data_IF_551628303342
#
_entry.id   IF_551628303342
#
_cell.length_a   1.000
_cell.length_b   1.000
_cell.length_c   1.000
_cell.angle_alpha   90.00
_cell.angle_beta   90.00
_cell.angle_gamma   90.00
#
_symmetry.space_group_name_H-M   'P 1'
#
loop_
_entity.id
_entity.type
_entity.pdbx_description
1 polymer ?
#
# COMPACT_ATOMS: atom_id res chain seq x y z
N UNK A 1 -25.04 5.03 -4.27
CA UNK A 1 -25.17 5.36 -2.42
C UNK A 1 -24.99 4.59 -1.01
N UNK A 2 -24.06 3.20 -1.37
CA UNK A 2 -23.51 2.24 -0.11
C UNK A 2 -22.24 2.57 -0.57
N UNK A 3 -21.50 2.77 -1.33
CA UNK A 3 -19.57 3.26 -1.86
C UNK A 3 -19.66 4.81 -1.02
N UNK A 4 -20.56 5.36 -1.21
CA UNK A 4 -20.40 6.82 -0.69
C UNK A 4 -20.31 6.90 0.48
N UNK A 5 -21.33 6.37 1.35
CA UNK A 5 -21.53 5.87 3.08
C UNK A 5 -20.51 5.22 3.44
N UNK A 6 -19.82 4.15 2.84
CA UNK A 6 -18.64 3.78 3.12
C UNK A 6 -17.79 4.22 3.49
N UNK A 7 -17.25 5.43 2.57
CA UNK A 7 -16.49 6.08 2.07
C UNK A 7 -16.45 7.32 3.20
N UNK A 8 -17.60 7.80 3.58
CA UNK A 8 -17.53 8.47 4.47
C UNK A 8 -16.96 8.37 5.97
N UNK A 9 -17.78 6.96 6.38
CA UNK A 9 -17.03 6.25 7.77
C UNK A 9 -15.71 5.68 7.66
N UNK A 10 -15.51 4.85 6.70
CA UNK A 10 -13.73 4.95 6.75
C UNK A 10 -12.95 6.29 6.84
N UNK A 11 -13.45 7.54 6.29
CA UNK A 11 -12.40 8.60 6.43
C UNK A 11 -12.42 8.90 7.49
N UNK A 12 -13.44 8.94 8.40
CA UNK A 12 -14.03 9.59 9.85
C UNK A 12 -13.03 8.35 10.66
N UNK A 13 -13.38 7.14 10.53
CA UNK A 13 -12.64 6.31 11.22
C UNK A 13 -10.65 6.19 11.00
N UNK A 14 -10.22 6.92 10.01
CA UNK A 14 -8.98 6.76 9.51
C UNK A 14 -8.15 7.92 10.22
N UNK A 15 -9.22 9.27 10.34
CA UNK A 15 -9.19 10.30 11.22
C UNK A 15 -8.82 9.90 12.48
N UNK A 16 -9.78 9.36 13.41
CA UNK A 16 -9.44 8.81 14.53
C UNK A 16 -8.38 8.18 14.88
N UNK A 17 -8.01 7.32 13.77
CA UNK A 17 -6.51 6.39 13.82
C UNK A 17 -5.86 7.47 14.07
N UNK A 18 -5.41 8.47 13.01
CA UNK A 18 -4.84 9.45 13.26
C UNK A 18 -4.30 10.04 14.22
N UNK A 19 -5.66 10.27 15.16
CA UNK A 19 -5.44 11.35 16.46
C UNK A 19 -4.85 10.02 17.37
N UNK A 20 -5.12 8.86 17.56
CA UNK A 20 -4.70 8.25 18.49
C UNK A 20 -3.00 7.60 17.88
N UNK A 21 -2.54 7.72 16.92
CA UNK A 21 -1.17 7.67 16.39
C UNK A 21 -0.21 8.57 17.19
N UNK A 22 -0.87 10.22 16.99
CA UNK A 22 -0.54 11.22 17.19
C UNK A 22 -0.53 11.57 18.73
N UNK A 23 -1.30 11.61 19.49
CA UNK A 23 -1.16 10.93 20.84
C UNK A 23 -0.35 10.10 21.43
N UNK A 24 -0.17 8.75 20.47
CA UNK A 24 0.63 8.06 21.41
C UNK A 24 2.43 8.40 21.33
N UNK A 25 3.06 9.67 20.77
CA UNK A 25 4.30 10.25 20.39
C UNK A 25 4.55 10.60 21.83
N UNK A 26 3.45 11.36 22.81
CA UNK A 26 4.07 11.59 23.89
C UNK A 26 4.03 10.82 24.79
N UNK A 27 4.42 9.71 24.72
CA UNK A 27 4.17 8.70 25.66
C UNK A 27 5.42 7.87 25.02
N UNK A 28 5.78 6.69 26.09
CA UNK A 28 6.76 5.44 25.73
C UNK A 28 6.35 4.52 25.44
N UNK A 29 6.51 4.39 23.76
CA UNK A 29 5.84 2.98 23.46
C UNK A 29 6.47 1.51 23.50
N UNK A 30 5.71 0.34 23.52
CA UNK A 30 6.38 -0.53 24.00
C UNK A 30 6.46 -1.10 22.24
N UNK A 31 7.86 -1.55 22.07
CA UNK A 31 8.15 -1.76 20.74
C UNK A 31 8.34 -3.55 20.90
N UNK A 32 7.88 -4.30 19.86
CA UNK A 32 8.29 -5.76 20.30
C UNK A 32 8.65 -6.41 18.52
N UNK A 33 9.37 -7.06 18.69
CA UNK A 33 9.59 -7.71 17.16
C UNK A 33 9.10 -8.92 17.38
N UNK A 34 8.69 -8.93 15.83
CA UNK A 34 7.92 -10.33 14.91
C UNK A 34 8.97 -11.50 14.74
N UNK A 35 9.06 -11.97 13.82
CA UNK A 35 9.78 -12.72 13.23
C UNK A 35 11.55 -12.30 13.33
N UNK A 36 12.12 -10.89 13.05
CA UNK A 36 13.05 -10.92 13.47
C UNK A 36 13.20 -9.38 14.09
N UNK A 37 14.47 -8.44 13.73
CA UNK A 37 14.99 -7.81 14.47
C UNK A 37 14.79 -6.50 13.48
N UNK A 38 13.99 -6.80 12.68
CA UNK A 38 13.81 -5.65 11.35
C UNK A 38 12.78 -5.88 11.27
N UNK A 39 11.62 -6.80 12.03
CA UNK A 39 10.09 -7.18 11.69
C UNK A 39 9.71 -6.32 12.90
N UNK A 40 9.30 -5.30 13.51
CA UNK A 40 8.63 -4.31 14.49
C UNK A 40 7.15 -4.71 14.46
N UNK A 41 6.52 -4.89 15.90
CA UNK A 41 5.06 -4.66 15.94
C UNK A 41 5.39 -3.69 17.18
N UNK A 42 4.13 -2.43 17.56
CA UNK A 42 3.92 -1.87 18.57
C UNK A 42 2.75 -2.50 18.99
N UNK A 43 2.55 -1.89 20.21
CA UNK A 43 1.37 -1.86 20.98
C UNK A 43 0.14 -0.70 19.88
N UNK A 44 1.10 -0.12 19.43
CA UNK A 44 -0.18 0.99 19.10
C UNK A 44 -0.67 0.04 17.50
N UNK A 45 0.39 -0.26 16.90
CA UNK A 45 -0.41 -1.46 15.78
C UNK A 45 -1.49 -1.92 15.56
N UNK A 46 -1.50 -2.58 17.03
CA UNK A 46 -2.36 -4.26 17.58
C UNK A 46 -3.66 -2.97 18.21
N UNK A 47 -3.47 -1.47 18.87
CA UNK A 47 -4.37 -0.79 18.87
C UNK A 47 -5.42 -0.53 17.96
N UNK A 48 -4.69 0.12 16.54
CA UNK A 48 -5.17 1.01 15.39
C UNK A 48 -5.80 -0.05 15.15
N UNK A 49 -5.42 -1.69 14.81
CA UNK A 49 -6.06 -2.65 14.19
C UNK A 49 -7.41 -3.23 15.04
N UNK A 50 -6.98 -3.28 16.07
CA UNK A 50 -8.99 -3.65 17.04
C UNK A 50 -9.64 -2.63 17.00
N UNK A 51 -8.95 -1.27 16.43
CA UNK A 51 -10.07 -0.31 16.29
C UNK A 51 -11.02 -0.55 15.39
N UNK A 52 -9.78 -0.21 14.15
CA UNK A 52 -10.31 -0.43 12.80
C UNK A 52 -11.30 -1.26 12.58
N UNK A 53 -10.81 -2.85 13.19
CA UNK A 53 -11.58 -3.46 13.04
C UNK A 53 -13.26 -3.91 13.85
N UNK A 54 -13.23 -3.15 14.81
CA UNK A 54 -13.81 -3.04 15.41
C UNK A 54 -15.45 -2.17 14.26
N UNK A 55 -14.47 -0.95 13.98
CA UNK A 55 -15.67 -0.02 13.43
C UNK A 55 -16.39 -1.23 12.33
N UNK A 56 -15.33 -1.76 11.39
CA UNK A 56 -16.03 -2.48 10.27
C UNK A 56 -16.76 -3.46 10.78
N UNK A 57 -16.59 -4.08 11.63
CA UNK A 57 -17.50 -5.52 12.12
C UNK A 57 -19.10 -4.59 12.64
N UNK A 58 -18.46 -3.62 13.34
CA UNK A 58 -19.94 -3.04 13.78
C UNK A 58 -20.99 -1.89 12.66
N UNK A 59 -20.38 -2.05 11.47
CA UNK A 59 -21.38 -1.31 10.35
C UNK A 59 -21.54 -2.35 9.59
N UNK A 60 -20.42 -3.14 9.11
CA UNK A 60 -20.34 -4.31 8.08
C UNK A 60 -20.46 -5.66 8.51
N UNK A 61 -21.45 -6.25 9.55
CA UNK A 61 -21.28 -7.63 9.85
C UNK A 61 -20.90 -8.83 9.14
N UNK A 62 -21.00 -9.08 8.25
CA UNK A 62 -20.69 -10.18 7.00
C UNK A 62 -19.63 -9.53 6.32
N UNK A 63 -18.60 -8.87 6.83
CA UNK A 63 -17.23 -8.23 6.22
C UNK A 63 -16.20 -8.92 6.70
N UNK A 64 -15.33 -9.80 5.26
CA UNK A 64 -14.42 -10.58 5.76
C UNK A 64 -13.38 -9.63 5.74
N UNK A 65 -12.35 -10.24 6.96
CA UNK A 65 -11.50 -8.63 7.02
C UNK A 65 -9.94 -9.79 7.15
N UNK A 66 -8.89 -9.46 6.74
CA UNK A 66 -7.22 -9.84 6.55
C UNK A 66 -6.77 -8.32 7.21
N UNK A 67 -5.90 -8.80 8.13
CA UNK A 67 -5.40 -7.81 8.77
C UNK A 67 -3.58 -8.17 9.30
N UNK A 68 -2.32 -7.10 8.96
CA UNK A 68 -1.04 -7.78 9.05
C UNK A 68 -1.09 -8.48 10.40
N UNK A 69 -1.47 -7.99 11.65
CA UNK A 69 -1.49 -8.55 13.06
C UNK A 69 -2.40 -9.57 12.97
N UNK A 70 -3.14 -9.88 13.23
CA UNK A 70 -4.30 -10.51 12.59
C UNK A 70 -4.58 -10.98 11.30
N UNK A 71 -3.76 -11.95 10.72
CA UNK A 71 -3.93 -12.99 9.31
C UNK A 71 -5.45 -13.75 10.02
N UNK A 72 -6.21 -13.98 9.56
CA UNK A 72 -7.35 -14.98 9.67
C UNK A 72 -6.33 -16.34 9.66
N UNK A 73 -7.19 -17.41 10.04
CA UNK A 73 -7.26 -18.90 10.07
C UNK A 73 -8.20 -18.87 8.64
N UNK A 74 -8.45 -18.36 7.95
CA UNK A 74 -9.65 -18.92 7.37
C UNK A 74 -8.99 -19.32 5.78
N UNK A 75 -9.81 -20.77 5.69
CA UNK A 75 -9.34 -21.21 4.56
C UNK A 75 -9.83 -21.19 2.88
N UNK A 76 -11.40 -20.22 3.25
CA UNK A 76 -11.55 -19.60 2.14
C UNK A 76 -12.79 -18.32 2.95
N UNK A 77 -12.46 -17.50 1.62
CA UNK A 77 -13.10 -16.29 1.92
C UNK A 77 -14.65 -16.62 0.69
N UNK A 78 -15.92 -16.27 1.16
CA UNK A 78 -17.15 -15.97 0.55
C UNK A 78 -16.65 -15.09 -0.62
N UNK A 79 -16.64 -14.95 -1.89
CA UNK A 79 -16.29 -14.04 -2.77
C UNK A 79 -17.70 -12.98 -2.79
N UNK A 80 -19.18 -12.87 -2.46
CA UNK A 80 -20.07 -12.58 -2.73
C UNK A 80 -19.71 -11.44 -1.68
N UNK A 81 -18.81 -11.76 -0.25
CA UNK A 81 -19.66 -10.44 0.64
C UNK A 81 -17.98 -9.61 0.78
N UNK A 82 -18.20 -8.65 1.02
CA UNK A 82 -16.98 -7.31 0.97
C UNK A 82 -15.81 -8.18 1.80
N UNK A 83 -14.60 -8.08 1.45
CA UNK A 83 -13.35 -7.77 1.74
C UNK A 83 -12.34 -7.16 1.84
N UNK A 84 -12.14 -6.94 3.68
CA UNK A 84 -11.19 -5.87 3.92
C UNK A 84 -9.92 -6.23 4.22
N UNK A 85 -8.98 -5.58 3.30
CA UNK A 85 -7.49 -5.54 3.83
C UNK A 85 -7.03 -4.69 4.15
N UNK A 86 -6.20 -4.40 5.34
CA UNK A 86 -5.78 -3.71 6.32
C UNK A 86 -4.16 -3.85 6.64
N UNK A 87 -3.88 -2.93 6.34
CA UNK A 87 -2.69 -2.26 7.30
C UNK A 87 -2.57 -1.04 8.69
N UNK A 88 -2.42 -1.51 9.56
CA UNK A 88 -2.81 -0.24 10.64
C UNK A 88 -1.52 0.16 10.54
N UNK A 89 -0.19 0.17 10.50
CA UNK A 89 1.14 1.21 9.86
C UNK A 89 1.90 0.26 9.26
N UNK A 90 2.01 0.56 8.17
CA UNK A 90 2.27 0.19 6.92
C UNK A 90 4.13 1.33 7.67
N UNK A 91 5.17 0.75 7.30
CA UNK A 91 6.57 1.23 7.41
C UNK A 91 7.00 0.92 8.93
N UNK A 92 6.29 0.37 9.93
CA UNK A 92 6.36 -0.13 11.52
C UNK A 92 8.16 0.57 11.50
N UNK A 93 8.70 0.41 11.40
CA UNK A 93 10.55 0.56 11.42
C UNK A 93 10.68 2.00 11.12
N UNK A 94 9.85 2.74 10.31
CA UNK A 94 10.27 4.31 10.33
C UNK A 94 9.17 4.80 11.58
N UNK A 95 7.71 4.73 11.09
CA UNK A 95 7.19 5.04 12.51
C UNK A 95 8.41 5.37 13.89
N UNK A 96 8.81 3.78 14.58
CA UNK A 96 9.76 3.72 15.65
C UNK A 96 10.99 4.56 15.59
N UNK A 97 11.47 4.45 14.37
CA UNK A 97 12.85 5.28 14.72
C UNK A 97 12.64 6.55 14.05
N UNK A 98 12.17 6.80 13.35
CA UNK A 98 11.85 8.47 12.55
C UNK A 98 10.58 9.09 12.83
N UNK A 99 9.80 8.43 13.13
CA UNK A 99 8.36 9.09 13.26
C UNK A 99 7.59 10.06 12.21
N UNK A 100 8.85 9.27 11.14
CA UNK A 100 7.90 10.14 9.63
C UNK A 100 8.03 8.69 8.56
N UNK A 101 7.19 9.07 7.26
CA UNK A 101 7.40 8.21 5.99
C UNK A 101 6.59 6.51 6.61
N UNK A 102 5.11 6.65 7.05
CA UNK A 102 4.46 6.07 7.35
C UNK A 102 2.95 5.82 7.28
N UNK A 103 1.94 4.73 6.90
CA UNK A 103 0.95 4.97 6.45
C UNK A 103 0.02 4.30 7.19
N UNK A 104 -1.45 4.38 7.01
CA UNK A 104 -2.53 2.89 7.51
C UNK A 104 -3.05 2.94 6.04
N UNK A 105 -2.84 1.68 5.46
CA UNK A 105 -3.71 1.57 4.56
C UNK A 105 -4.95 0.35 4.67
N UNK A 106 -5.79 0.49 3.73
CA UNK A 106 -7.37 -0.03 3.68
C UNK A 106 -7.31 -0.04 2.21
N UNK A 107 -7.74 -1.46 1.54
CA UNK A 107 -8.43 -2.12 0.50
C UNK A 107 -9.41 -2.30 0.49
N UNK A 108 -10.76 -2.38 -0.09
CA UNK A 108 -11.70 -3.23 -0.20
C UNK A 108 -12.50 -3.85 -1.52
N UNK A 109 -12.37 -4.95 -0.89
CA UNK A 109 -12.60 -5.54 -2.41
C UNK A 109 -13.45 -6.49 -2.18
N UNK A 110 -14.67 -6.74 -3.70
CA UNK A 110 -15.70 -8.09 -3.76
C UNK A 110 -15.40 -8.66 -4.81
N UNK A 111 -15.15 -9.76 -5.15
CA UNK A 111 -15.90 -11.14 -6.01
C UNK A 111 -14.21 -10.60 -6.91
N UNK A 112 -12.66 -9.99 -5.86
CA UNK A 112 -11.69 -9.87 -6.18
C UNK A 112 -11.36 -9.21 -6.92
N UNK A 113 -12.48 -8.08 -7.27
CA UNK A 113 -12.33 -6.37 -7.61
C UNK A 113 -12.37 -5.94 -6.95
N UNK A 114 -10.99 -4.79 -6.74
CA UNK A 114 -10.86 -3.79 -6.30
C UNK A 114 -12.22 -2.63 -6.10
N UNK A 115 -12.62 -2.18 -5.01
CA UNK A 115 -14.06 -1.33 -4.87
C UNK A 115 -13.09 0.29 -4.27
N UNK A 116 -12.69 0.23 -3.30
CA UNK A 116 -12.09 1.41 -2.91
C UNK A 116 -10.77 0.94 -2.38
N UNK A 117 -10.14 2.28 -2.25
CA UNK A 117 -8.42 1.67 -1.46
C UNK A 117 -8.39 3.01 -0.63
N UNK A 118 -7.53 3.04 0.27
CA UNK A 118 -7.14 4.55 1.22
C UNK A 118 -5.83 4.35 1.81
N UNK A 119 -4.83 5.21 1.52
CA UNK A 119 -3.63 5.83 2.19
C UNK A 119 -3.55 6.80 2.93
N UNK A 120 -2.97 6.46 4.33
CA UNK A 120 -3.14 7.67 5.06
C UNK A 120 -1.76 8.16 5.15
N UNK A 121 -1.26 8.91 4.80
CA UNK A 121 0.07 9.84 4.88
C UNK A 121 -0.45 10.54 6.54
N UNK A 122 0.24 9.86 7.28
CA UNK A 122 0.03 9.95 8.57
C UNK A 122 0.50 11.44 8.70
N UNK A 123 1.58 11.20 8.76
CA UNK A 123 2.49 12.35 9.25
C UNK A 123 1.83 14.17 8.48
N UNK A 124 1.55 13.82 7.49
CA UNK A 124 1.55 14.79 6.43
C UNK A 124 -0.29 15.74 6.13
N UNK A 125 -0.74 14.47 7.31
CA UNK A 125 -2.27 14.42 7.37
C UNK A 125 -2.79 14.53 5.90
N UNK A 126 -2.66 13.83 4.78
CA UNK A 126 -2.93 13.30 3.30
C UNK A 126 -3.82 12.24 2.77
N UNK A 127 -4.74 11.70 2.96
CA UNK A 127 -5.74 10.76 3.13
C UNK A 127 -5.53 10.31 1.15
N UNK A 128 -5.03 9.44 0.89
CA UNK A 128 -5.47 9.15 -0.40
C UNK A 128 -6.64 8.31 -0.67
N UNK A 129 -7.32 8.45 -1.36
CA UNK A 129 -8.35 7.44 -1.60
C UNK A 129 -8.98 7.47 -2.63
N UNK A 130 -10.29 6.45 -2.72
CA UNK A 130 -11.18 6.34 -3.98
C UNK A 130 -11.23 5.02 -4.16
N UNK A 131 -11.94 5.29 -5.69
CA UNK A 131 -12.00 3.41 -6.36
C UNK A 131 -12.62 3.64 -7.88
N UNK A 132 -12.62 2.55 -8.67
CA UNK A 132 -13.18 2.61 -10.09
C UNK A 132 -14.21 3.53 -10.31
N UNK A 133 -15.17 4.07 -9.47
CA UNK A 133 -16.25 4.43 -9.75
C UNK A 133 -16.20 5.72 -9.15
N UNK A 134 -15.33 6.48 -8.22
CA UNK A 134 -15.48 7.41 -8.14
C UNK A 134 -14.00 8.63 -8.76
N UNK A 135 -13.08 7.81 -8.83
CA UNK A 135 -12.07 8.19 -9.53
C UNK A 135 -11.14 8.16 -7.51
N UNK A 136 -9.36 9.00 -7.86
CA UNK A 136 -8.94 8.94 -6.87
C UNK A 136 -8.65 10.74 -6.40
N UNK A 137 -8.61 10.60 -4.95
CA UNK A 137 -8.65 11.84 -4.15
C UNK A 137 -7.34 12.07 -3.00
N UNK A 138 -6.57 13.34 -3.43
CA UNK A 138 -5.84 13.63 -1.89
C UNK A 138 -6.98 14.26 -1.02
N UNK A 139 -7.54 14.06 -0.10
CA UNK A 139 -8.49 14.54 0.75
C UNK A 139 -9.70 15.27 -0.27
N UNK A 140 -9.79 16.23 -0.26
CA UNK A 140 -10.67 16.96 -1.15
C UNK A 140 -10.47 16.92 -2.76
N UNK A 141 -9.25 16.84 -3.13
CA UNK A 141 -8.43 17.14 -4.46
C UNK A 141 -8.85 15.95 -5.06
N UNK A 142 -9.34 15.96 -6.10
CA UNK A 142 -9.39 14.85 -7.16
C UNK A 142 -7.62 14.81 -8.48
N UNK A 143 -7.10 13.74 -7.90
CA UNK A 143 -5.98 13.72 -8.74
C UNK A 143 -6.06 13.00 -10.29
N UNK A 144 -4.93 13.28 -10.90
CA UNK A 144 -5.05 13.13 -12.52
C UNK A 144 -4.19 11.88 -12.73
N UNK A 145 -4.42 11.11 -13.26
CA UNK A 145 -3.21 10.03 -14.18
C UNK A 145 -1.61 11.01 -14.31
N UNK A 146 -0.73 10.68 -13.60
CA UNK A 146 0.60 10.97 -13.72
C UNK A 146 1.43 10.73 -15.03
N UNK A 147 2.32 11.41 -15.51
CA UNK A 147 3.16 11.57 -17.02
C UNK A 147 3.37 10.20 -17.15
N UNK A 148 3.45 9.66 -18.43
CA UNK A 148 3.56 8.11 -18.75
C UNK A 148 5.00 8.18 -19.20
N UNK A 149 5.97 8.13 -18.40
CA UNK A 149 7.47 8.53 -18.94
C UNK A 149 8.02 6.91 -18.43
N UNK A 150 9.08 6.63 -19.94
CA UNK A 150 10.42 5.59 -19.78
C UNK A 150 10.86 5.45 -18.37
N UNK A 151 11.38 4.23 -18.72
CA UNK A 151 12.26 4.53 -17.24
C UNK A 151 13.72 5.40 -17.21
N UNK A 152 14.25 5.82 -18.05
CA UNK A 152 15.38 6.53 -18.61
C UNK A 152 14.89 7.59 -18.57
N UNK A 153 14.05 8.13 -17.76
CA UNK A 153 13.08 9.42 -17.70
C UNK A 153 12.93 10.02 -16.39
N UNK A 154 12.91 9.25 -15.58
CA UNK A 154 11.86 9.16 -14.22
C UNK A 154 12.81 8.30 -13.23
N UNK A 155 12.45 8.73 -12.05
CA UNK A 155 13.20 8.18 -10.16
C UNK A 155 12.38 6.83 -10.11
N UNK A 156 13.10 5.87 -9.39
CA UNK A 156 12.42 4.62 -9.49
C UNK A 156 12.47 5.02 -8.06
N UNK A 157 11.60 3.92 -6.95
CA UNK A 157 11.72 3.52 -6.17
C UNK A 157 11.71 1.90 -6.03
N UNK A 158 12.39 1.38 -4.52
CA UNK A 158 12.44 -0.08 -4.63
C UNK A 158 12.64 -0.42 -2.79
N UNK A 159 12.28 -1.33 -3.05
CA UNK A 159 12.29 -2.41 -2.14
C UNK A 159 13.90 -2.70 -1.32
N UNK A 160 14.63 -2.40 -0.53
CA UNK A 160 15.94 -2.51 -0.26
C UNK A 160 16.13 -3.93 -0.33
N UNK A 161 15.55 -4.63 -0.01
CA UNK A 161 16.26 -6.47 0.09
C UNK A 161 16.02 -6.56 -1.84
N UNK A 162 15.18 -5.81 -2.17
CA UNK A 162 14.96 -6.43 -3.60
C UNK A 162 15.90 -6.26 -4.48
N UNK A 163 16.46 -5.07 -4.68
CA UNK A 163 17.57 -4.03 -4.35
C UNK A 163 18.91 -5.01 -4.36
N UNK A 164 19.00 -5.18 -3.05
CA UNK A 164 20.41 -5.57 -2.47
C UNK A 164 20.68 -7.14 -3.09
N UNK A 165 19.57 -7.59 -2.96
CA UNK A 165 19.99 -9.22 -3.57
C UNK A 165 19.41 -9.49 -4.86
N UNK A 166 19.72 -8.55 -5.71
CA UNK A 166 19.86 -8.18 -7.18
C UNK A 166 17.99 -9.33 -7.65
N UNK A 167 17.26 -9.12 -6.74
CA UNK A 167 15.99 -10.02 -7.70
C UNK A 167 15.51 -9.32 -8.69
N UNK A 168 15.41 -9.66 -10.01
CA UNK A 168 15.26 -9.67 -11.45
C UNK A 168 16.10 -8.67 -12.08
N UNK A 169 17.09 -8.74 -11.59
CA UNK A 169 18.09 -7.67 -12.35
C UNK A 169 18.10 -6.08 -11.85
N UNK A 170 17.45 -6.11 -11.07
CA UNK A 170 16.86 -4.37 -10.21
C UNK A 170 18.12 -3.40 -9.89
N UNK A 171 19.41 -4.24 -9.33
CA UNK A 171 20.70 -3.02 -9.87
C UNK A 171 20.77 -2.69 -11.42
N UNK A 172 20.54 -3.57 -12.37
CA UNK A 172 20.84 -3.42 -13.72
C UNK A 172 19.57 -1.55 -14.20
N UNK A 173 18.69 -2.53 -13.59
CA UNK A 173 16.83 -1.96 -13.85
C UNK A 173 17.39 0.11 -13.41
N UNK A 174 17.85 -0.47 -11.79
CA UNK A 174 18.07 0.53 -11.25
C UNK A 174 18.96 2.10 -11.87
N UNK A 175 20.33 1.14 -12.02
CA UNK A 175 21.47 2.27 -13.28
C UNK A 175 20.62 2.75 -14.46
N UNK A 176 19.38 2.25 -14.81
CA UNK A 176 18.62 3.18 -16.57
C UNK A 176 18.00 3.35 -15.89
N UNK A 177 17.26 3.50 -14.76
CA UNK A 177 16.75 5.18 -14.29
C UNK A 177 16.98 6.47 -13.73
N UNK A 178 16.62 7.80 -13.64
CA UNK A 178 17.51 8.75 -13.20
C UNK A 178 17.56 8.47 -11.94
N UNK A 179 17.68 7.53 -11.55
CA UNK A 179 18.06 7.06 -9.71
C UNK A 179 17.01 6.83 -9.02
N UNK A 180 17.38 6.33 -7.78
CA UNK A 180 16.87 5.18 -7.04
C UNK A 180 16.47 6.20 -5.65
N UNK A 181 15.08 6.23 -5.31
CA UNK A 181 14.81 6.13 -3.85
C UNK A 181 14.25 4.80 -3.24
N UNK A 182 14.74 5.18 -1.66
CA UNK A 182 13.77 3.83 -0.89
C UNK A 182 13.48 4.45 0.35
N UNK A 183 12.20 4.57 0.75
CA UNK A 183 11.71 5.47 1.91
C UNK A 183 11.22 4.45 2.90
N UNK A 184 10.98 2.77 2.69
CA UNK A 184 10.93 1.96 3.82
C UNK A 184 9.63 1.78 4.12
N UNK A 185 8.35 2.27 3.62
CA UNK A 185 6.70 2.31 3.29
C UNK A 185 6.19 2.29 2.17
N UNK A 186 5.09 0.80 1.90
CA UNK A 186 4.60 0.67 0.73
C UNK A 186 3.32 1.72 0.44
N UNK A 187 2.88 1.93 1.50
CA UNK A 187 2.05 2.74 0.92
C UNK A 187 2.42 4.45 0.41
N UNK A 188 3.36 4.66 1.25
CA UNK A 188 4.34 6.05 0.66
C UNK A 188 4.67 5.70 -0.22
N UNK A 189 5.58 4.57 -0.79
CA UNK A 189 6.00 4.81 -2.08
C UNK A 189 5.33 4.71 -3.11
N UNK A 190 4.22 4.10 -2.69
CA UNK A 190 3.30 4.19 -3.91
C UNK A 190 2.14 5.15 -4.27
N UNK A 191 1.78 5.95 -3.03
CA UNK A 191 1.34 7.58 -3.28
C UNK A 191 2.57 8.15 -3.89
N UNK A 192 3.66 7.89 -3.82
CA UNK A 192 4.66 9.10 -5.08
C UNK A 192 4.44 8.20 -6.13
N UNK A 193 4.28 7.28 -6.77
CA UNK A 193 4.32 6.85 -7.91
C UNK A 193 2.75 7.53 -8.71
N UNK A 194 1.71 7.57 -7.04
CA UNK A 194 0.23 7.76 -8.03
C UNK A 194 0.23 9.58 -7.96
N UNK A 195 1.27 10.03 -7.10
CA UNK A 195 1.15 11.35 -7.50
C UNK A 195 2.38 11.72 -8.52
N UNK A 196 2.58 11.10 -9.38
CA UNK A 196 3.97 11.29 -10.32
C UNK A 196 5.61 11.53 -9.87
N UNK A 197 5.60 11.50 -8.42
CA UNK A 197 7.03 11.77 -8.09
C UNK A 197 8.17 11.12 -8.60
N UNK A 198 7.63 9.68 -8.42
CA UNK A 198 8.35 8.62 -9.33
C UNK A 198 7.70 7.76 -10.48
N UNK A 199 7.91 7.08 -11.25
CA UNK A 199 7.60 6.70 -12.35
C UNK A 199 6.99 5.13 -12.01
N UNK A 200 8.22 4.39 -11.16
CA UNK A 200 7.80 3.12 -10.87
C UNK A 200 8.62 2.95 -9.45
N UNK A 201 7.44 1.73 -8.26
CA UNK A 201 7.69 1.10 -7.34
C UNK A 201 8.09 -0.52 -7.58
N UNK A 202 9.18 -0.84 -6.76
CA UNK A 202 8.93 -2.26 -7.08
C UNK A 202 9.23 -3.02 -6.04
N UNK A 203 8.57 -4.14 -4.98
CA UNK A 203 9.14 -4.30 -3.60
C UNK A 203 8.60 -5.72 -3.92
N UNK A 204 9.03 -7.12 -2.82
CA UNK A 204 8.12 -8.00 -2.26
C UNK A 204 7.37 -7.27 -0.98
N UNK A 205 5.90 -7.30 -1.86
CA UNK A 205 4.93 -7.28 -0.94
C UNK A 205 3.90 -8.32 -0.16
N UNK A 206 3.55 -7.68 0.93
CA UNK A 206 2.09 -8.72 1.94
C UNK A 206 0.90 -8.32 1.20
N UNK A 207 0.18 -8.87 1.34
CA UNK A 207 -1.47 -8.71 0.62
C UNK A 207 -1.96 -7.01 1.05
N UNK A 208 -1.64 -6.79 2.38
CA UNK A 208 -2.41 -5.34 3.16
C UNK A 208 -1.11 -4.24 2.52
N UNK A 209 0.24 -4.31 2.26
CA UNK A 209 0.99 -3.41 1.94
C UNK A 209 0.69 -3.61 0.16
N UNK A 210 0.00 -3.88 -0.28
CA UNK A 210 -0.64 -4.00 -1.56
C UNK A 210 -2.16 -3.44 -1.86
N UNK A 211 -2.88 -3.66 -1.13
CA UNK A 211 -4.62 -3.75 -0.95
C UNK A 211 -4.50 -2.46 -1.83
N UNK A 212 -4.63 -1.63 -0.87
CA UNK A 212 -5.15 -0.45 -0.95
C UNK A 212 -4.60 0.11 -2.33
N UNK A 213 -3.38 0.52 -2.14
CA UNK A 213 -2.38 0.93 -3.94
C UNK A 213 -2.51 0.40 -4.87
N UNK A 214 -3.10 -0.78 -4.91
CA UNK A 214 -3.94 -1.36 -6.54
C UNK A 214 -4.97 -0.49 -7.02
N UNK A 215 -5.80 -0.67 -5.74
CA UNK A 215 -7.08 -0.12 -6.30
C UNK A 215 -6.95 1.36 -6.81
N UNK A 216 -6.34 1.72 -5.99
CA UNK A 216 -5.77 3.48 -6.43
C UNK A 216 -5.03 3.59 -7.54
N UNK A 217 -4.04 2.48 -7.90
CA UNK A 217 -3.04 2.85 -8.55
C UNK A 217 -3.66 2.74 -10.25
N UNK A 218 -4.75 1.13 -10.10
CA UNK A 218 -5.20 1.02 -11.18
C UNK A 218 -6.65 1.56 -11.87
N UNK A 219 -7.31 2.47 -10.84
CA UNK A 219 -8.18 3.54 -10.90
C UNK A 219 -7.43 4.67 -11.69
N UNK A 220 -6.54 5.51 -11.79
CA UNK A 220 -5.77 6.49 -12.24
C UNK A 220 -4.88 5.81 -13.59
N UNK A 221 -5.35 4.62 -13.71
CA UNK A 221 -4.66 3.95 -15.27
C UNK A 221 -2.90 3.61 -15.13
N UNK A 222 -2.56 3.20 -13.95
CA UNK A 222 -1.29 2.79 -13.41
C UNK A 222 -1.34 1.58 -13.73
N UNK A 223 0.07 0.47 -13.79
CA UNK A 223 -0.24 -0.67 -14.15
C UNK A 223 0.33 -1.30 -12.74
N UNK A 224 -0.14 -2.85 -12.42
CA UNK A 224 0.32 -3.10 -10.37
C UNK A 224 0.07 -4.47 -11.64
N UNK A 225 1.68 -5.33 -11.39
CA UNK A 225 2.12 -6.26 -12.40
C UNK A 225 2.72 -6.82 -10.86
N UNK A 226 3.25 -7.97 -11.52
CA UNK A 226 4.45 -8.92 -10.54
C UNK A 226 5.53 -8.08 -11.46
N UNK A 227 6.79 -8.13 -11.24
CA UNK A 227 8.24 -7.91 -12.03
C UNK A 227 8.34 -8.83 -13.25
N UNK A 228 7.82 -10.00 -13.31
CA UNK A 228 7.65 -10.74 -14.47
C UNK A 228 7.00 -10.58 -15.58
N UNK A 229 6.11 -9.54 -15.14
CA UNK A 229 4.64 -9.16 -15.86
C UNK A 229 3.48 -9.62 -15.68
N UNK A 230 3.04 -11.08 -14.62
CA UNK A 230 2.20 -11.93 -14.59
C UNK A 230 0.89 -10.00 -13.71
N UNK A 231 -0.77 -10.86 -13.63
CA UNK A 231 -1.01 -10.23 -12.39
C UNK A 231 -0.74 -10.73 -10.97
N UNK A 232 -0.63 -9.69 -10.39
CA UNK A 232 -0.30 -10.18 -9.09
C UNK A 232 -2.27 -10.66 -8.42
N UNK A 233 -1.86 -11.99 -7.91
CA UNK A 233 -3.13 -12.25 -6.60
C UNK A 233 -3.15 -11.31 -5.56
N UNK A 234 -4.06 -10.98 -4.96
CA UNK A 234 -3.73 -9.76 -3.91
C UNK A 234 -3.89 -10.18 -2.58
N UNK A 235 -3.97 -11.71 -2.32
CA UNK A 235 -3.97 -12.61 -1.26
C UNK A 235 -2.73 -13.42 -1.16
N UNK A 236 -2.00 -12.93 -2.11
CA UNK A 236 -0.42 -13.53 -1.98
C UNK A 236 0.17 -12.47 -1.68
N UNK A 237 1.45 -13.31 -1.44
CA UNK A 237 3.26 -12.49 -1.18
C UNK A 237 3.94 -12.47 -2.75
N UNK A 238 4.32 -11.43 -3.35
CA UNK A 238 4.68 -11.41 -4.43
C UNK A 238 5.18 -10.12 -4.50
N UNK A 239 6.13 -10.42 -5.08
CA UNK A 239 7.50 -9.38 -6.13
C UNK A 239 6.58 -8.61 -7.16
N UNK A 240 6.03 -7.16 -6.59
CA UNK A 240 5.50 -6.56 -6.97
C UNK A 240 5.98 -5.08 -8.02
N UNK A 241 5.70 -4.68 -9.31
CA UNK A 241 6.16 -3.51 -10.04
C UNK A 241 4.46 -2.44 -10.00
N UNK A 242 4.19 -1.48 -9.33
CA UNK A 242 3.73 -0.59 -9.66
C UNK A 242 4.29 0.93 -10.66
N UNK A 243 4.04 1.20 -11.76
CA UNK A 243 4.41 1.87 -12.61
C UNK A 243 3.17 2.29 -13.52
N UNK A 244 3.67 3.26 -14.37
CA UNK A 244 3.38 4.04 -15.52
C UNK A 244 3.64 2.61 -16.66
N UNK A 245 2.99 3.16 -17.77
CA UNK A 245 3.03 1.84 -18.74
C UNK A 245 4.24 1.91 -19.53
N UNK A 246 4.97 2.93 -19.94
CA UNK A 246 6.23 2.48 -20.75
C UNK A 246 7.56 2.22 -19.60
N UNK A 247 7.44 2.85 -18.28
CA UNK A 247 8.21 2.48 -17.20
C UNK A 247 8.07 0.99 -17.02
N UNK A 248 7.18 0.24 -16.69
CA UNK A 248 6.40 -0.95 -16.45
C UNK A 248 7.21 -1.40 -17.91
N UNK A 249 6.84 -1.25 -19.06
CA UNK A 249 7.45 -2.27 -20.35
C UNK A 249 8.98 -2.67 -20.58
N UNK A 250 9.50 -1.05 -19.93
CA UNK A 250 11.22 -1.14 -19.66
C UNK A 250 11.56 -2.46 -18.83
N UNK A 251 10.98 -1.84 -17.51
CA UNK A 251 11.59 -2.92 -16.55
C UNK A 251 11.19 -4.76 -16.55
N UNK A 252 9.77 -4.81 -17.24
CA UNK A 252 9.66 -6.08 -17.88
C UNK A 252 10.61 -7.21 -18.24
N UNK A 253 10.89 -6.44 -19.45
CA UNK A 253 11.83 -6.16 -20.56
C UNK A 253 12.87 -6.60 -20.11
N UNK A 254 13.69 -5.73 -19.47
CA UNK A 254 15.03 -6.09 -18.41
C UNK A 254 14.86 -7.09 -16.99
N UNK A 255 14.11 -6.93 -16.67
CA UNK A 255 13.58 -8.18 -16.00
C UNK A 255 14.06 -9.33 -16.40
N UNK A 256 13.24 -9.50 -17.72
CA UNK A 256 12.86 -10.94 -18.19
C UNK A 256 14.48 -11.10 -18.93
N UNK A 257 15.86 -10.44 -19.25
CA UNK A 257 17.12 -10.45 -19.69
C UNK A 257 17.77 -11.72 -19.30
N UNK A 258 18.14 -12.86 -20.27
CA UNK A 258 19.23 -13.40 -19.25
C UNK A 258 20.04 -12.54 -18.90
N UNK A 259 20.69 -13.12 -17.68
CA UNK A 259 22.29 -12.76 -17.34
C UNK A 259 23.66 -13.00 -18.51
#
# INVERSE_FOLDING_TARGET
METEKINQLVIGWLQQAREMILASFSRKLTVETKTSRNDLVTELDRQIENFLVQQIKANFPAAQIISEESRPKLKKFDPQQPLWIIDPIDGTMNFVKTHHDFAIMIGIYQQNQGKLGYIYDVMNDRLYHGGPEKGVFCNQQRLKPPADLPLNQGLLEVGALTLLYDRFHLQKIALASNGVRIYGSAGIQIIRVLTGQVIGYVSHLKPWDLAAGRVLAETLGLTVKTIDGSIPDVLSSVDVLVATKNAQEDIVRMAQAPY
#
